data_IF_691946522494
#
_entry.id   IF_691946522494
#
_cell.length_a   1.000
_cell.length_b   1.000
_cell.length_c   1.000
_cell.angle_alpha   90.00
_cell.angle_beta   90.00
_cell.angle_gamma   90.00
#
_symmetry.space_group_name_H-M   'P 1'
#
loop_
_entity.id
_entity.type
_entity.pdbx_description
1 polymer ?
#
# COMPACT_ATOMS: atom_id res chain seq x y z
N UNK A 1 -22.69 17.95 -4.77
CA UNK A 1 -22.62 16.75 -4.49
C UNK A 1 -22.57 16.15 -2.86
N UNK A 2 -23.70 15.52 -2.71
CA UNK A 2 -23.71 15.30 -1.47
C UNK A 2 -22.90 14.00 -1.01
N UNK A 3 -22.70 13.56 0.51
CA UNK A 3 -21.45 12.68 0.82
C UNK A 3 -22.54 10.64 0.49
N UNK A 4 -24.11 10.88 0.33
CA UNK A 4 -25.06 10.44 0.25
C UNK A 4 -24.50 9.61 -1.61
N UNK A 5 -24.10 10.62 -2.44
CA UNK A 5 -24.05 10.36 -3.69
C UNK A 5 -22.92 10.00 -3.73
N UNK A 6 -21.72 9.77 -3.24
CA UNK A 6 -20.08 9.31 -3.35
C UNK A 6 -20.39 7.35 -3.79
N UNK A 7 -20.68 6.93 -4.78
CA UNK A 7 -20.73 5.15 -4.57
C UNK A 7 -19.30 4.87 -4.63
N UNK A 8 -18.92 4.01 -4.12
CA UNK A 8 -17.34 3.25 -4.08
C UNK A 8 -17.15 2.57 -5.23
N UNK A 9 -16.17 2.63 -6.11
CA UNK A 9 -15.81 1.70 -7.22
C UNK A 9 -16.25 0.32 -6.88
N UNK A 10 -16.94 -0.31 -8.22
CA UNK A 10 -17.13 -1.36 -8.09
C UNK A 10 -17.39 -1.83 -9.37
N UNK A 11 -17.18 -3.76 -9.28
CA UNK A 11 -16.49 -4.22 -10.94
C UNK A 11 -17.49 -3.93 -12.08
N UNK A 12 -18.42 -2.88 -11.69
CA UNK A 12 -19.60 -2.99 -13.44
C UNK A 12 -18.87 -1.33 -14.06
N UNK A 13 -17.97 -1.51 -14.31
CA UNK A 13 -17.46 -0.33 -14.82
C UNK A 13 -16.55 0.88 -14.50
N UNK A 14 -16.14 0.57 -13.31
CA UNK A 14 -15.08 2.23 -12.49
C UNK A 14 -13.63 1.26 -13.15
N UNK A 15 -13.55 0.67 -13.60
CA UNK A 15 -12.08 0.35 -14.19
C UNK A 15 -11.07 -0.10 -13.18
N UNK A 16 -11.46 -0.24 -11.61
CA UNK A 16 -10.49 -0.69 -10.34
C UNK A 16 -9.93 -1.53 -10.52
N UNK A 17 -10.31 -2.51 -11.18
CA UNK A 17 -9.58 -3.85 -11.47
C UNK A 17 -8.78 -4.26 -12.16
N UNK A 18 -9.21 -3.87 -13.32
CA UNK A 18 -8.11 -3.92 -14.68
C UNK A 18 -7.13 -2.75 -15.01
N UNK A 19 -6.18 -2.45 -14.03
CA UNK A 19 -5.71 -1.42 -14.58
C UNK A 19 -4.56 -1.57 -15.58
N UNK A 20 -4.50 -3.18 -16.44
CA UNK A 20 -4.12 -3.52 -17.14
C UNK A 20 -5.07 -2.88 -18.73
N UNK A 21 -6.44 -2.49 -18.72
CA UNK A 21 -6.74 -1.93 -20.12
C UNK A 21 -7.16 -0.57 -20.42
N UNK A 22 -6.52 0.16 -21.12
CA UNK A 22 -5.82 1.69 -21.35
C UNK A 22 -7.22 1.96 -21.58
N UNK A 23 -8.74 1.54 -22.59
CA UNK A 23 -9.72 2.35 -22.27
C UNK A 23 -10.61 2.62 -21.06
N UNK A 24 -10.57 2.21 -19.70
CA UNK A 24 -10.76 2.65 -18.88
C UNK A 24 -10.12 3.89 -17.97
N UNK A 25 -9.93 5.18 -19.18
CA UNK A 25 -9.96 6.12 -18.61
C UNK A 25 -10.52 7.06 -18.18
N UNK A 26 -11.42 6.78 -17.97
CA UNK A 26 -12.82 8.01 -17.40
C UNK A 26 -13.34 8.11 -16.27
N UNK A 27 -12.41 6.72 -15.50
CA UNK A 27 -12.58 6.57 -14.00
C UNK A 27 -11.12 6.81 -13.58
N UNK A 28 -9.96 7.20 -14.19
CA UNK A 28 -8.71 7.17 -14.06
C UNK A 28 -8.36 7.75 -12.68
N UNK A 29 -9.15 8.75 -12.38
CA UNK A 29 -9.26 9.96 -11.38
C UNK A 29 -9.51 9.01 -9.89
N UNK A 30 -11.28 8.58 -10.45
CA UNK A 30 -11.68 8.18 -8.75
C UNK A 30 -11.15 6.62 -8.66
N UNK A 31 -10.19 6.30 -9.54
CA UNK A 31 -9.29 4.69 -9.02
C UNK A 31 -8.18 5.75 -8.42
N UNK A 32 -7.56 6.34 -8.68
CA UNK A 32 -6.71 7.30 -7.90
C UNK A 32 -7.02 7.23 -6.92
N UNK A 33 -7.75 8.37 -6.60
CA UNK A 33 -8.12 9.14 -5.34
C UNK A 33 -9.02 7.62 -4.66
N UNK A 34 -9.59 6.41 -4.80
CA UNK A 34 -9.48 5.49 -3.99
C UNK A 34 -8.65 4.51 -3.37
N UNK A 35 -7.53 4.55 -4.36
CA UNK A 35 -6.00 3.99 -4.07
C UNK A 35 -5.61 4.84 -2.77
N UNK A 36 -5.71 6.20 -2.67
CA UNK A 36 -5.09 7.00 -2.07
C UNK A 36 -5.93 7.06 -0.26
N UNK A 37 -7.28 6.95 -0.48
CA UNK A 37 -7.99 6.73 0.52
C UNK A 37 -7.50 5.52 1.09
N UNK A 38 -7.40 4.37 0.87
CA UNK A 38 -7.41 3.09 0.87
C UNK A 38 -5.76 3.22 1.41
N UNK A 39 -5.00 3.36 1.43
CA UNK A 39 -3.63 3.32 1.50
C UNK A 39 -3.42 4.23 3.33
N UNK A 40 -4.20 5.41 2.65
CA UNK A 40 -4.26 6.64 4.13
C UNK A 40 -4.91 5.71 4.89
N UNK A 41 -5.98 5.47 4.80
CA UNK A 41 -6.90 4.35 5.80
C UNK A 41 -6.70 3.43 6.81
N UNK A 42 -5.38 2.90 5.81
CA UNK A 42 -4.90 1.39 6.51
C UNK A 42 -3.68 2.03 7.05
N UNK A 43 -2.89 3.00 6.96
CA UNK A 43 -1.17 3.52 7.52
C UNK A 43 -2.08 4.30 8.52
N UNK A 44 -3.41 4.59 8.80
CA UNK A 44 -3.89 5.43 9.67
C UNK A 44 -4.28 4.62 11.07
N UNK A 45 -4.76 3.02 10.50
CA UNK A 45 -4.90 1.98 11.83
C UNK A 45 -3.49 1.77 12.25
N UNK A 46 -2.37 1.56 11.27
CA UNK A 46 -1.27 1.13 11.57
C UNK A 46 -0.41 2.15 12.95
N UNK A 47 -0.81 3.70 12.30
CA UNK A 47 -0.34 4.61 13.25
C UNK A 47 -1.31 4.67 14.80
N UNK A 48 -2.32 4.33 14.84
CA UNK A 48 -3.07 3.63 15.78
C UNK A 48 -2.56 2.90 16.82
N UNK A 49 -2.79 1.63 16.22
CA UNK A 49 -2.27 0.80 16.66
C UNK A 49 -0.55 0.90 17.27
N UNK A 50 0.32 1.64 16.83
CA UNK A 50 1.79 1.91 16.97
C UNK A 50 1.64 2.63 18.23
N UNK A 51 0.60 3.94 18.00
CA UNK A 51 0.93 4.78 19.25
C UNK A 51 0.29 3.69 20.52
N UNK A 52 -0.90 2.83 20.02
CA UNK A 52 -1.16 1.85 21.61
C UNK A 52 0.04 1.41 22.04
N UNK A 53 0.71 0.61 21.31
CA UNK A 53 2.18 0.06 21.50
C UNK A 53 2.90 0.95 22.35
N UNK A 54 3.25 2.10 21.57
CA UNK A 54 4.11 3.12 22.47
C UNK A 54 3.97 3.23 23.84
N UNK A 55 2.76 3.47 24.20
CA UNK A 55 2.21 3.95 25.57
C UNK A 55 2.56 2.84 26.68
N UNK A 56 3.27 1.58 26.12
CA UNK A 56 3.81 0.54 26.96
C UNK A 56 5.22 0.20 26.59
N UNK A 57 5.62 -0.11 25.08
CA UNK A 57 6.88 -0.32 25.07
C UNK A 57 7.40 0.95 24.08
N UNK A 58 8.10 1.74 24.33
CA UNK A 58 8.87 2.88 23.71
C UNK A 58 10.27 2.39 22.76
N UNK A 59 10.75 1.72 23.35
CA UNK A 59 12.23 0.73 22.42
C UNK A 59 11.53 0.05 21.55
N UNK A 60 11.24 -0.99 21.35
CA UNK A 60 10.90 -2.17 20.15
C UNK A 60 10.91 -1.42 19.60
N UNK A 61 11.49 -2.29 17.91
CA UNK A 61 11.22 -1.37 16.92
C UNK A 61 9.63 -1.95 16.56
N UNK A 62 8.77 -1.00 15.39
CA UNK A 62 7.58 -1.43 14.72
C UNK A 62 7.67 -1.69 13.77
N UNK A 63 7.08 -2.48 12.90
CA UNK A 63 7.14 -2.96 11.39
C UNK A 63 5.37 -3.06 11.04
N UNK A 64 5.28 -3.50 10.40
CA UNK A 64 4.33 -4.34 9.52
C UNK A 64 5.09 -4.96 7.98
N UNK A 65 4.39 -5.97 7.71
CA UNK A 65 4.98 -6.75 6.14
C UNK A 65 4.04 -6.05 5.00
N UNK A 66 4.80 -5.42 4.54
CA UNK A 66 4.15 -4.78 3.14
C UNK A 66 4.17 -6.10 2.00
N UNK A 67 3.41 -5.85 1.62
CA UNK A 67 3.39 -6.94 -0.29
C UNK A 67 4.15 -6.75 -1.19
N UNK A 68 5.41 -6.53 -1.15
CA UNK A 68 6.51 -6.14 -1.92
C UNK A 68 6.11 -5.12 -2.75
N UNK A 69 5.25 -4.97 -3.94
CA UNK A 69 5.28 -4.03 -5.22
C UNK A 69 3.47 -3.74 -5.59
N UNK A 70 2.86 -3.65 -4.19
CA UNK A 70 1.42 -3.71 -4.57
C UNK A 70 0.94 -1.97 -4.79
N UNK A 71 0.50 -1.96 -6.02
CA UNK A 71 -0.15 -0.23 -6.33
C UNK A 71 -0.56 0.22 -5.07
N UNK A 72 -1.58 -0.30 -4.64
CA UNK A 72 -2.68 0.34 -3.84
C UNK A 72 -2.34 0.75 -2.45
N UNK A 73 -0.80 0.81 -2.44
CA UNK A 73 0.00 1.84 -1.10
C UNK A 73 1.07 2.45 -1.52
N UNK A 74 1.22 3.56 -1.04
CA UNK A 74 2.37 4.99 -1.12
C UNK A 74 3.04 4.28 -0.30
N UNK A 75 4.12 3.25 -0.31
CA UNK A 75 5.52 2.89 0.34
C UNK A 75 6.21 3.74 1.10
N UNK A 76 6.70 5.08 0.55
CA UNK A 76 6.67 6.37 0.80
C UNK A 76 6.36 6.67 2.25
N UNK A 77 5.18 6.83 2.13
CA UNK A 77 4.22 7.37 3.13
C UNK A 77 4.52 6.40 4.51
N UNK A 78 4.39 5.08 4.20
CA UNK A 78 4.08 4.10 4.90
C UNK A 78 5.74 3.95 5.85
N UNK A 79 6.83 4.14 4.67
CA UNK A 79 8.70 3.66 5.22
C UNK A 79 8.53 5.25 6.17
N UNK A 80 8.00 6.02 6.29
CA UNK A 80 8.38 7.02 7.53
C UNK A 80 7.58 6.77 8.70
N UNK A 81 6.12 6.26 8.87
CA UNK A 81 5.48 5.93 10.00
C UNK A 81 6.17 4.79 10.98
N UNK A 82 7.04 3.60 9.80
CA UNK A 82 7.74 2.41 10.52
C UNK A 82 9.13 2.90 10.83
N UNK A 83 9.49 1.91 11.70
CA UNK A 83 10.90 2.09 12.47
C UNK A 83 11.76 0.73 11.66
N UNK A 84 11.40 -0.10 10.92
CA UNK A 84 12.05 -1.17 9.94
C UNK A 84 11.34 -1.29 8.57
N UNK A 85 11.80 -1.12 7.53
CA UNK A 85 10.74 -1.76 6.39
C UNK A 85 10.97 -3.23 6.37
N UNK A 86 9.75 -3.97 6.73
CA UNK A 86 9.71 -5.06 6.18
C UNK A 86 8.87 -5.79 5.01
N UNK A 87 9.26 -6.44 4.31
CA UNK A 87 8.05 -7.23 3.09
C UNK A 87 8.07 -8.11 3.28
N UNK A 88 6.66 -9.33 2.37
CA UNK A 88 6.69 -10.37 2.62
C UNK A 88 7.54 -11.05 0.64
N UNK A 89 8.43 -11.40 1.16
CA UNK A 89 9.31 -12.38 0.18
C UNK A 89 8.67 -13.94 0.26
N UNK A 90 8.46 -14.06 -0.71
CA UNK A 90 8.00 -15.82 -1.06
C UNK A 90 8.36 -15.74 -2.46
N UNK A 91 9.78 -16.20 -2.67
CA UNK A 91 10.39 -16.53 -4.12
C UNK A 91 9.68 -17.42 -4.40
N UNK A 92 9.25 -17.91 -5.72
CA UNK A 92 9.18 -19.28 -6.32
C UNK A 92 10.35 -19.99 -7.12
N UNK A 93 10.79 -21.55 -7.31
CA UNK A 93 11.74 -21.61 -7.97
C UNK A 93 12.25 -20.74 -9.13
N UNK A 94 10.90 -20.34 -9.88
CA UNK A 94 11.02 -19.62 -11.58
C UNK A 94 11.13 -18.32 -10.97
N UNK A 95 11.17 -17.82 -9.52
CA UNK A 95 11.37 -16.46 -9.70
C UNK A 95 12.63 -15.71 -9.92
N UNK A 96 12.88 -14.70 -10.62
CA UNK A 96 14.08 -14.21 -11.04
C UNK A 96 14.35 -13.56 -10.22
N UNK A 97 15.79 -13.84 -9.85
CA UNK A 97 16.74 -13.27 -8.82
C UNK A 97 17.09 -11.84 -8.51
N UNK A 98 17.13 -11.43 -10.49
CA UNK A 98 16.97 -9.72 -10.13
C UNK A 98 15.66 -9.38 -9.50
N UNK A 99 14.56 -9.95 -10.11
CA UNK A 99 13.37 -9.41 -9.26
C UNK A 99 13.63 -9.42 -7.97
N UNK A 100 13.88 -10.40 -7.47
CA UNK A 100 14.67 -10.19 -5.70
C UNK A 100 15.15 -9.71 -4.91
N UNK A 101 16.36 -8.92 -5.65
CA UNK A 101 17.24 -7.95 -5.33
C UNK A 101 16.76 -6.63 -5.34
N UNK A 102 16.17 -6.15 -6.90
CA UNK A 102 15.02 -4.91 -7.10
C UNK A 102 14.22 -5.07 -6.30
N UNK A 103 13.69 -5.86 -5.62
CA UNK A 103 12.57 -5.36 -4.24
C UNK A 103 13.35 -5.29 -3.22
N UNK A 104 14.12 -5.54 -2.49
CA UNK A 104 15.34 -5.43 -1.33
C UNK A 104 15.55 -4.21 -1.82
N UNK A 105 16.20 -3.39 -2.70
CA UNK A 105 16.71 -2.24 -2.83
C UNK A 105 16.05 -1.13 -2.96
N UNK A 106 14.67 -1.65 -3.81
CA UNK A 106 13.57 -0.57 -3.06
C UNK A 106 13.03 -0.66 -1.85
N UNK A 107 13.03 -1.62 -0.88
CA UNK A 107 12.33 -1.47 0.45
C UNK A 107 13.51 -0.68 0.89
N UNK A 108 14.94 -0.81 0.71
CA UNK A 108 16.41 -0.42 1.29
C UNK A 108 16.18 1.17 1.17
N UNK A 109 15.59 1.68 -0.42
CA UNK A 109 15.77 3.15 -0.76
C UNK A 109 14.64 4.47 -0.14
N UNK A 110 14.06 3.18 0.65
CA UNK A 110 12.39 3.68 0.94
C UNK A 110 12.95 4.65 1.98
N UNK A 111 13.67 4.23 3.01
CA UNK A 111 14.45 4.82 4.29
C UNK A 111 15.56 5.04 4.31
#
# INVERSE_FOLDING_TARGET
>A
MDWDEVVLPDALGDGIEDAAEPHMTAFAGLSIDYCRFNSDGMLNNFKMEKEAIRKFDKETPITTNMMGTFKGLDYFKWAKEMDVISWDNYPSYNTPWSLVAMKHDLMRGLK
#
